data_IF_658311740911
#
_entry.id   IF_658311740911
#
_cell.length_a   1.000
_cell.length_b   1.000
_cell.length_c   1.000
_cell.angle_alpha   90.00
_cell.angle_beta   90.00
_cell.angle_gamma   90.00
#
_symmetry.space_group_name_H-M   'P 1'
#
loop_
_entity.id
_entity.type
_entity.pdbx_description
1 polymer ?
#
# COMPACT_ATOMS: atom_id res chain seq x y z
N UNK A 1 -11.33 3.28 8.67
CA UNK A 1 -11.32 1.71 8.37
C UNK A 1 -9.93 1.54 7.54
N UNK A 2 -9.41 -0.09 7.20
CA UNK A 2 -8.24 -0.15 6.35
C UNK A 2 -8.14 0.82 4.93
N UNK A 3 -9.57 0.82 4.06
CA UNK A 3 -9.64 1.81 3.02
C UNK A 3 -9.34 3.37 2.98
N UNK A 4 -9.67 3.76 4.40
CA UNK A 4 -9.51 5.09 4.30
C UNK A 4 -8.20 5.61 4.55
N UNK A 5 -7.37 4.69 5.82
CA UNK A 5 -6.08 5.25 6.34
C UNK A 5 -4.97 4.81 4.91
N UNK A 6 -5.37 3.93 3.70
CA UNK A 6 -4.48 3.49 2.47
C UNK A 6 -4.79 5.06 1.45
N UNK A 7 -6.12 5.12 1.55
CA UNK A 7 -6.58 6.34 0.69
C UNK A 7 -5.77 7.96 1.12
N UNK A 8 -5.60 8.06 2.73
CA UNK A 8 -4.95 8.64 3.02
C UNK A 8 -3.40 8.97 2.99
N UNK A 9 -2.94 7.51 2.60
CA UNK A 9 -1.72 7.73 2.71
C UNK A 9 -1.09 7.91 1.39
N UNK A 10 -1.83 7.69 0.60
CA UNK A 10 -1.53 7.47 -1.18
C UNK A 10 -1.96 9.39 -1.33
N UNK A 11 -2.67 9.92 -0.72
CA UNK A 11 -2.74 11.42 -0.58
C UNK A 11 -1.16 12.41 0.09
N UNK A 12 -0.86 11.65 1.38
CA UNK A 12 0.49 12.56 1.90
C UNK A 12 1.32 12.03 0.51
N UNK A 13 1.23 10.66 -0.26
CA UNK A 13 2.35 10.67 -0.89
C UNK A 13 2.45 11.60 -2.30
N UNK A 14 1.51 11.68 -2.63
CA UNK A 14 1.25 12.65 -4.19
C UNK A 14 1.51 14.08 -3.28
N UNK A 15 0.98 14.46 -2.36
CA UNK A 15 0.98 15.88 -1.64
C UNK A 15 2.21 16.27 -1.47
N UNK A 16 3.09 15.37 -0.84
CA UNK A 16 4.73 15.38 -0.46
C UNK A 16 5.67 15.39 -1.91
N UNK A 17 5.78 14.47 -2.40
CA UNK A 17 6.42 14.50 -4.27
C UNK A 17 5.64 15.17 -5.00
N UNK A 18 4.80 15.74 -5.15
CA UNK A 18 3.98 16.52 -6.27
C UNK A 18 3.67 15.59 -7.43
N UNK A 19 4.28 14.42 -7.15
CA UNK A 19 3.92 13.37 -8.31
C UNK A 19 2.67 12.59 -7.85
N UNK A 20 1.98 11.79 -8.87
CA UNK A 20 0.68 11.33 -9.28
C UNK A 20 0.38 9.41 -9.24
N UNK A 21 1.41 8.77 -9.51
CA UNK A 21 1.57 7.36 -10.09
C UNK A 21 1.65 6.68 -8.85
N UNK A 22 0.96 5.55 -8.94
CA UNK A 22 1.25 4.57 -8.03
C UNK A 22 1.77 3.69 -8.44
N UNK A 23 2.93 2.99 -8.27
CA UNK A 23 3.14 1.32 -8.11
C UNK A 23 2.32 0.79 -6.87
N UNK A 24 2.11 -0.41 -7.78
CA UNK A 24 1.00 -1.12 -6.83
C UNK A 24 1.42 -2.85 -7.78
N UNK A 25 1.34 -4.08 -6.69
CA UNK A 25 1.72 -5.03 -7.17
C UNK A 25 -0.04 -6.40 -7.32
N UNK A 26 0.11 -6.84 -8.87
CA UNK A 26 -1.40 -7.71 -8.99
C UNK A 26 -0.78 -8.59 -7.74
N UNK A 27 -2.75 -8.33 -7.44
CA UNK A 27 -3.07 -9.86 -6.46
C UNK A 27 -3.36 -8.99 -5.28
N UNK A 28 -2.75 -7.97 -4.70
CA UNK A 28 -2.60 -7.25 -3.13
C UNK A 28 -3.56 -6.88 -3.31
N UNK A 29 -4.90 -6.32 -2.35
CA UNK A 29 -5.66 -5.83 -1.84
C UNK A 29 -5.36 -4.49 -0.65
N UNK A 30 -5.67 -3.48 -1.04
CA UNK A 30 -5.72 -2.22 -0.17
C UNK A 30 -7.01 -1.16 -0.02
N UNK A 31 -8.18 -1.86 -0.08
CA UNK A 31 -9.29 -1.69 0.23
C UNK A 31 -10.38 -1.76 -0.91
N UNK A 32 -11.37 -1.09 -0.86
CA UNK A 32 -12.27 -0.92 -2.23
C UNK A 32 -12.49 0.41 -2.65
N UNK A 33 -12.02 1.54 -2.45
CA UNK A 33 -12.07 2.55 -3.25
C UNK A 33 -11.47 2.14 -4.64
N UNK A 34 -12.23 3.23 -5.83
CA UNK A 34 -12.26 2.74 -6.98
C UNK A 34 -10.61 2.51 -7.10
N UNK A 35 -9.77 3.10 -7.01
CA UNK A 35 -8.24 3.28 -7.14
C UNK A 35 -7.85 1.89 -6.77
N UNK A 36 -7.83 1.69 -5.32
CA UNK A 36 -6.97 0.62 -4.82
C UNK A 36 -7.69 -0.84 -4.94
N UNK A 37 -9.57 -0.85 -5.40
CA UNK A 37 -9.27 -2.24 -5.81
C UNK A 37 -9.41 -2.59 -7.59
N UNK A 38 -7.99 -2.63 -7.64
CA UNK A 38 -7.87 -2.69 -9.28
C UNK A 38 -6.64 -3.88 -9.01
N UNK A 39 -6.92 -4.77 -9.51
CA UNK A 39 -6.27 -6.07 -10.26
C UNK A 39 -6.11 -6.96 -8.66
N UNK A 40 -6.92 -7.05 -8.11
CA UNK A 40 -7.24 -7.96 -7.08
C UNK A 40 -7.47 -9.71 -7.35
N UNK A 41 -8.66 -9.58 -7.97
CA UNK A 41 -9.20 -11.18 -8.46
C UNK A 41 -8.71 -11.32 -10.35
N UNK A 42 -8.90 -12.09 -10.80
CA UNK A 42 -8.80 -12.52 -12.59
C UNK A 42 -9.42 -13.84 -12.04
N UNK A 43 -10.30 -14.13 -13.31
CA UNK A 43 -11.39 -14.89 -13.22
C UNK A 43 -10.43 -16.33 -13.71
N UNK A 44 -9.38 -15.62 -14.76
CA UNK A 44 -8.42 -16.53 -15.15
C UNK A 44 -7.16 -16.64 -15.28
N UNK A 45 -6.08 -17.04 -15.30
CA UNK A 45 -4.83 -16.23 -15.70
C UNK A 45 -4.53 -15.68 -16.72
N UNK A 46 -5.36 -16.62 -18.12
CA UNK A 46 -5.68 -15.03 -19.48
C UNK A 46 -5.82 -13.70 -18.74
N UNK A 47 -6.67 -13.27 -18.17
CA UNK A 47 -7.39 -12.44 -17.71
C UNK A 47 -5.95 -11.51 -16.77
N UNK A 48 -4.74 -12.11 -16.50
CA UNK A 48 -3.54 -11.67 -15.87
C UNK A 48 -3.19 -10.22 -16.98
N UNK A 49 -3.06 -11.07 -18.65
CA UNK A 49 -2.45 -10.14 -19.47
C UNK A 49 -1.21 -10.67 -19.34
N UNK A 50 0.10 -10.42 -20.00
CA UNK A 50 1.65 -10.80 -19.96
C UNK A 50 2.33 -10.15 -18.74
N UNK A 51 3.18 -10.85 -18.12
CA UNK A 51 3.84 -10.92 -16.52
C UNK A 51 4.26 -9.46 -16.93
N UNK A 52 5.19 -8.83 -18.20
CA UNK A 52 5.18 -7.75 -18.26
C UNK A 52 4.85 -6.29 -17.81
N UNK A 53 3.81 -6.33 -18.54
CA UNK A 53 2.66 -5.38 -18.56
C UNK A 53 1.30 -6.16 -18.46
N UNK A 54 1.07 -6.14 -16.54
CA UNK A 54 0.06 -6.59 -16.01
C UNK A 54 -1.62 -6.02 -16.20
N UNK A 55 -2.66 -6.64 -16.68
CA UNK A 55 -3.77 -6.11 -17.26
C UNK A 55 -4.62 -5.85 -16.17
N UNK A 56 -5.01 -4.34 -16.22
CA UNK A 56 -5.52 -3.63 -15.16
C UNK A 56 -7.00 -4.20 -15.00
N UNK A 57 -7.21 -4.93 -14.16
CA UNK A 57 -8.60 -5.41 -14.17
C UNK A 57 -9.10 -4.63 -12.59
N UNK A 58 -10.56 -3.89 -13.52
CA UNK A 58 -11.73 -3.12 -12.41
C UNK A 58 -12.76 -4.48 -12.03
N UNK A 59 -12.80 -5.09 -10.65
CA UNK A 59 -13.62 -6.23 -10.54
C UNK A 59 -14.99 -5.74 -10.21
N UNK A 60 -15.30 -4.79 -9.88
CA UNK A 60 -16.62 -3.98 -9.29
C UNK A 60 -17.30 -3.61 -10.44
N UNK A 61 -18.46 -3.77 -10.27
CA UNK A 61 -19.37 -2.63 -11.17
C UNK A 61 -19.55 -1.60 -10.61
N UNK A 62 -19.76 -0.34 -11.24
CA UNK A 62 -19.85 0.95 -10.92
C UNK A 62 -18.68 1.43 -10.83
N UNK A 63 -17.04 0.67 -10.55
CA UNK A 63 -15.77 1.43 -10.70
C UNK A 63 -16.02 2.60 -11.88
N UNK A 64 -15.36 3.37 -11.73
CA UNK A 64 -14.49 4.62 -13.11
C UNK A 64 -13.67 4.06 -13.47
N UNK A 65 -13.82 3.66 -14.51
CA UNK A 65 -12.83 3.12 -15.83
C UNK A 65 -11.24 4.01 -15.49
N UNK A 66 -11.20 5.03 -15.44
CA UNK A 66 -9.89 5.94 -15.57
C UNK A 66 -9.48 5.81 -13.86
N UNK A 67 -10.15 5.19 -12.87
CA UNK A 67 -9.40 5.59 -11.58
C UNK A 67 -8.04 4.53 -11.70
N UNK A 68 -7.61 3.85 -12.31
CA UNK A 68 -6.83 2.70 -12.90
C UNK A 68 -5.61 3.75 -13.32
N UNK A 69 -5.67 5.09 -13.78
CA UNK A 69 -5.25 5.32 -15.14
C UNK A 69 -4.06 5.79 -14.32
N UNK A 70 -3.54 6.45 -12.83
CA UNK A 70 -2.54 6.51 -11.70
C UNK A 70 -2.07 4.93 -11.46
N UNK A 71 -2.26 4.01 -11.60
CA UNK A 71 -1.86 2.80 -11.49
C UNK A 71 -0.57 2.68 -12.38
N UNK A 72 0.37 1.85 -11.26
CA UNK A 72 1.20 1.12 -12.67
C UNK A 72 1.42 -0.44 -11.97
N UNK A 73 1.04 -1.28 -12.40
CA UNK A 73 0.92 -2.91 -12.25
C UNK A 73 1.99 -3.66 -12.41
N UNK A 74 2.54 -4.11 -11.00
CA UNK A 74 3.73 -4.95 -11.63
C UNK A 74 3.18 -6.61 -10.55
N UNK A 75 4.40 -7.30 -11.59
CA UNK A 75 4.32 -8.49 -10.82
C UNK A 75 4.78 -8.67 -9.25
N UNK A 76 4.14 -9.25 -8.60
CA UNK A 76 5.02 -9.58 -6.77
C UNK A 76 6.56 -10.59 -7.15
N UNK A 77 7.38 -9.82 -6.42
CA UNK A 77 8.44 -10.69 -6.27
C UNK A 77 9.10 -10.72 -7.67
N UNK A 78 8.87 -9.61 -7.80
CA UNK A 78 9.81 -9.40 -9.51
C UNK A 78 10.75 -7.74 -8.83
N UNK A 79 11.84 -7.72 -8.47
CA UNK A 79 12.81 -6.45 -8.35
C UNK A 79 13.42 -5.91 -9.52
N UNK A 80 13.46 -6.57 -10.53
CA UNK A 80 13.83 -6.37 -11.90
C UNK A 80 12.87 -5.46 -12.63
N UNK A 81 11.50 -6.11 -12.61
CA UNK A 81 10.40 -5.35 -13.04
C UNK A 81 10.09 -4.13 -12.38
N UNK A 82 10.28 -3.80 -10.67
CA UNK A 82 10.28 -2.50 -10.38
C UNK A 82 11.32 -1.50 -10.60
N UNK A 83 12.98 -2.02 -10.81
CA UNK A 83 13.88 -1.40 -10.89
C UNK A 83 13.64 -0.69 -12.29
N UNK A 84 13.54 -1.87 -13.40
CA UNK A 84 12.86 -0.84 -14.68
C UNK A 84 12.15 0.07 -15.04
N UNK A 85 10.53 0.30 -13.91
CA UNK A 85 9.88 1.10 -14.21
C UNK A 85 10.29 2.12 -13.12
N UNK A 86 10.91 1.67 -12.10
CA UNK A 86 11.75 3.07 -11.78
C UNK A 86 12.24 3.88 -12.15
N UNK A 87 13.65 3.11 -13.30
CA UNK A 87 14.41 3.84 -13.87
C UNK A 87 13.62 4.78 -14.35
N UNK A 88 12.86 3.90 -15.64
CA UNK A 88 12.41 4.75 -16.80
C UNK A 88 11.05 5.93 -16.40
N UNK A 89 10.40 5.64 -15.08
CA UNK A 89 9.33 6.50 -14.87
C UNK A 89 9.26 7.30 -13.13
N UNK A 90 10.15 7.11 -12.67
CA UNK A 90 10.16 7.80 -11.25
C UNK A 90 10.03 9.01 -10.94
N UNK A 91 10.06 10.37 -12.19
CA UNK A 91 9.17 11.35 -12.23
C UNK A 91 7.72 11.44 -12.20
N UNK A 92 7.02 10.32 -12.35
CA UNK A 92 5.77 10.33 -12.65
C UNK A 92 5.24 9.56 -11.06
N UNK A 93 6.19 9.12 -10.51
CA UNK A 93 6.20 8.16 -9.24
C UNK A 93 6.08 8.50 -7.84
N UNK A 94 4.69 8.94 -7.05
CA UNK A 94 4.69 9.15 -5.95
C UNK A 94 5.13 8.15 -4.92
N UNK A 95 4.66 6.80 -5.18
CA UNK A 95 5.04 5.70 -4.38
C UNK A 95 4.88 4.14 -5.01
N UNK A 96 5.64 3.60 -4.24
CA UNK A 96 5.40 1.97 -4.13
C UNK A 96 3.94 1.70 -2.95
N UNK A 97 3.11 1.40 -3.10
CA UNK A 97 2.32 0.47 -2.14
C UNK A 97 2.74 -0.84 -2.51
N UNK A 98 2.36 -1.74 -1.20
CA UNK A 98 2.80 -3.06 -0.70
C UNK A 98 2.46 -3.73 0.33
N UNK A 99 1.34 -4.49 0.40
CA UNK A 99 1.49 -5.75 1.02
C UNK A 99 3.03 -6.31 1.55
N UNK A 100 3.62 -5.90 2.63
CA UNK A 100 4.89 -6.99 3.26
C UNK A 100 4.48 -8.15 2.52
N UNK A 101 3.48 -8.39 3.14
CA UNK A 101 3.22 -9.94 2.61
C UNK A 101 1.91 -9.82 2.14
N UNK A 102 1.70 -10.68 0.96
CA UNK A 102 0.09 -10.99 0.28
C UNK A 102 -0.87 -11.38 1.01
N UNK A 103 -1.77 -11.33 1.38
CA UNK A 103 -2.78 -12.06 2.16
C UNK A 103 -4.04 -12.26 1.61
N UNK A 104 -4.59 -11.61 0.97
CA UNK A 104 -5.96 -11.59 0.74
C UNK A 104 -6.32 -12.93 -0.47
N UNK A 105 -5.30 -12.70 -1.63
CA UNK A 105 -4.57 -13.63 -2.57
C UNK A 105 -4.69 -15.33 -1.85
N UNK A 106 -4.44 -15.54 -0.75
CA UNK A 106 -3.82 -16.28 0.34
C UNK A 106 -2.03 -15.89 0.30
N UNK A 107 -1.47 -16.38 1.57
CA UNK A 107 -0.59 -15.57 2.08
C UNK A 107 0.94 -16.22 1.43
N UNK A 108 1.29 -14.85 0.19
CA UNK A 108 2.03 -15.04 -0.80
C UNK A 108 3.44 -14.39 0.12
N UNK A 109 4.70 -15.05 0.29
CA UNK A 109 5.23 -14.75 1.54
C UNK A 109 6.59 -13.74 0.14
N UNK A 110 7.21 -12.50 0.78
CA UNK A 110 7.91 -12.15 -0.25
C UNK A 110 9.43 -13.18 -0.10
N UNK A 111 9.99 -12.94 -1.65
CA UNK A 111 11.65 -13.73 -1.73
C UNK A 111 12.48 -13.41 -0.57
N UNK A 112 13.07 -13.91 -0.21
CA UNK A 112 14.90 -13.58 0.59
C UNK A 112 15.19 -12.23 -0.05
N UNK A 113 15.17 -11.06 0.72
CA UNK A 113 15.75 -10.05 0.16
C UNK A 113 15.08 -8.95 -0.63
N UNK A 114 13.71 -9.53 -0.67
CA UNK A 114 12.85 -9.11 -1.80
C UNK A 114 12.57 -7.05 -1.13
N UNK A 115 11.73 -7.21 0.01
CA UNK A 115 11.49 -6.11 0.46
C UNK A 115 12.81 -5.45 0.81
N UNK A 116 13.73 -5.64 1.11
CA UNK A 116 15.29 -4.95 1.12
C UNK A 116 15.52 -4.48 -0.17
N UNK A 117 15.94 -5.25 -1.24
CA UNK A 117 15.56 -4.80 -2.50
C UNK A 117 14.70 -3.52 -2.75
N UNK A 118 13.60 -3.53 -2.46
CA UNK A 118 12.36 -2.28 -2.93
C UNK A 118 12.50 -1.55 -2.23
N UNK A 119 13.28 -1.63 -0.75
CA UNK A 119 13.33 -0.38 0.02
C UNK A 119 14.73 0.15 -0.28
N UNK A 120 15.46 -0.49 -0.85
CA UNK A 120 17.11 0.42 -1.67
C UNK A 120 16.55 1.00 -2.66
N UNK A 121 15.95 0.10 -3.47
CA UNK A 121 15.29 0.81 -5.00
C UNK A 121 14.74 1.85 -4.91
N UNK A 122 13.19 1.97 -4.04
CA UNK A 122 12.81 2.91 -3.98
C UNK A 122 13.58 4.59 -3.26
N UNK A 123 14.52 4.38 -2.36
CA UNK A 123 14.95 4.82 -1.88
C UNK A 123 16.27 5.98 -2.89
N UNK A 124 17.05 4.77 -3.98
CA UNK A 124 17.63 5.27 -5.00
C UNK A 124 16.99 6.38 -5.78
N UNK A 125 15.66 5.90 -6.38
CA UNK A 125 14.86 6.54 -7.16
C UNK A 125 14.06 7.89 -6.92
N UNK A 126 14.41 8.13 -5.16
CA UNK A 126 13.84 9.38 -4.74
C UNK A 126 11.91 8.81 -4.17
N UNK A 127 11.39 7.78 -4.59
CA UNK A 127 10.23 7.57 -4.08
C UNK A 127 9.73 6.54 -3.47
N UNK A 128 8.49 7.10 -2.66
CA UNK A 128 8.17 6.69 -1.17
C UNK A 128 8.08 4.83 -1.05
N UNK A 129 7.95 4.28 -0.18
CA UNK A 129 7.28 3.59 -0.33
C UNK A 129 6.44 3.14 1.06
N UNK A 130 5.15 2.90 0.78
CA UNK A 130 4.11 2.53 1.43
C UNK A 130 3.90 0.89 1.76
N UNK A 131 4.32 0.44 3.19
CA UNK A 131 3.34 -0.80 3.69
C UNK A 131 2.45 -0.44 4.08
N UNK A 132 1.41 -1.68 3.60
CA UNK A 132 -0.22 -1.90 4.06
C UNK A 132 0.04 -2.78 4.71
N UNK A 133 0.07 -2.20 6.21
CA UNK A 133 0.33 -3.20 7.41
C UNK A 133 -1.35 -3.49 8.30
N UNK A 134 -2.33 -3.11 7.34
CA UNK A 134 -3.31 -3.64 7.90
C UNK A 134 -4.13 -4.97 8.55
N UNK A 135 -3.30 -6.18 7.82
CA UNK A 135 -3.22 -7.43 7.90
C UNK A 135 -2.14 -8.18 8.57
N UNK A 136 -0.81 -7.49 8.37
CA UNK A 136 0.66 -7.83 9.02
C UNK A 136 0.75 -6.92 10.34
N UNK A 137 0.20 -6.15 10.81
CA UNK A 137 0.26 -5.76 11.80
C UNK A 137 -0.03 -5.81 13.44
N UNK A 138 0.47 -5.97 14.41
CA UNK A 138 0.23 -6.75 15.30
C UNK A 138 0.03 -8.07 15.10
N UNK A 139 0.60 -8.63 14.21
CA UNK A 139 0.07 -9.77 13.35
C UNK A 139 1.36 -10.60 13.95
N UNK A 140 2.40 -10.20 12.62
CA UNK A 140 4.04 -10.95 13.04
C UNK A 140 4.79 -10.68 13.63
N UNK A 141 4.83 -9.51 14.46
CA UNK A 141 5.85 -8.72 15.99
C UNK A 141 4.73 -7.59 16.07
N UNK A 142 5.01 -7.30 17.45
CA UNK A 142 4.20 -6.30 17.85
C UNK A 142 4.48 -5.02 16.97
N UNK A 143 5.68 -4.66 15.99
CA UNK A 143 6.13 -3.83 15.27
C UNK A 143 5.50 -3.93 13.71
N UNK A 144 4.81 -4.86 13.60
CA UNK A 144 4.82 -5.61 12.25
C UNK A 144 5.32 -5.89 11.46
N UNK A 145 5.31 -6.68 10.28
CA UNK A 145 5.92 -6.72 9.37
C UNK A 145 7.09 -6.16 8.89
N UNK A 146 7.18 -4.80 9.38
CA UNK A 146 8.45 -4.04 8.98
C UNK A 146 9.45 -4.30 10.25
N UNK A 147 9.22 -4.74 11.49
CA UNK A 147 10.17 -4.91 12.53
C UNK A 147 10.25 -6.70 11.92
N UNK A 148 9.53 -7.29 12.19
CA UNK A 148 9.50 -8.79 10.90
C UNK A 148 10.34 -9.09 10.33
N UNK A 149 10.63 -8.28 9.21
CA UNK A 149 11.49 -8.36 7.79
C UNK A 149 12.83 -7.45 7.99
N UNK A 150 12.96 -6.22 9.46
CA UNK A 150 13.86 -5.65 8.97
C UNK A 150 13.99 -4.70 8.07
N UNK A 151 12.70 -4.29 7.61
CA UNK A 151 12.71 -3.00 6.43
C UNK A 151 11.49 -2.28 6.64
N UNK A 152 11.75 -0.40 6.95
CA UNK A 152 11.01 -0.20 7.62
C UNK A 152 10.24 1.10 6.19
N UNK A 153 9.26 1.00 6.21
CA UNK A 153 8.65 2.25 5.22
C UNK A 153 8.84 3.53 5.20
N UNK A 154 8.57 4.37 4.00
CA UNK A 154 8.12 5.61 4.57
C UNK A 154 7.07 6.31 5.25
N UNK A 155 5.60 5.22 4.90
CA UNK A 155 4.55 5.28 5.53
C UNK A 155 4.35 4.01 5.37
N UNK A 156 3.32 3.78 7.29
CA UNK A 156 2.49 2.63 7.34
C UNK A 156 1.26 2.74 7.35
N UNK A 157 0.61 1.89 6.91
CA UNK A 157 -1.04 1.94 7.52
C UNK A 157 -1.37 0.67 7.91
N UNK A 158 -2.52 0.70 9.22
CA UNK A 158 -2.42 0.31 10.13
C UNK A 158 -4.52 0.23 9.94
N UNK A 159 -4.76 -1.01 10.42
CA UNK A 159 -6.31 -0.97 11.03
C UNK A 159 -6.35 -2.72 11.18
N UNK A 160 -7.83 -3.35 11.87
CA UNK A 160 -7.70 -4.51 11.83
C UNK A 160 -7.51 -4.86 13.16
N UNK A 161 -6.52 -5.26 13.29
CA UNK A 161 -5.57 -5.92 14.71
C UNK A 161 -5.42 -4.52 15.44
N UNK A 162 -5.15 -3.60 15.20
CA UNK A 162 -4.71 -2.56 15.74
C UNK A 162 -6.04 -1.76 17.16
N UNK A 163 -6.97 -2.30 16.74
CA UNK A 163 -8.22 -2.04 18.09
C UNK A 163 -9.16 -3.46 17.82
N UNK A 164 -8.62 -4.27 18.13
CA UNK A 164 -9.36 -5.92 18.42
C UNK A 164 -10.50 -6.01 17.96
N UNK A 165 -11.17 -5.60 16.87
CA UNK A 165 -12.64 -5.27 16.16
C UNK A 165 -13.52 -4.14 16.35
N UNK A 166 -12.88 -3.21 17.39
CA UNK A 166 -13.14 -1.75 16.80
C UNK A 166 -12.82 -1.19 15.80
N UNK A 167 -13.61 -0.25 15.00
CA UNK A 167 -13.36 0.67 14.12
C UNK A 167 -12.44 1.70 14.04
N UNK A 168 -11.33 1.01 13.80
CA UNK A 168 -10.02 2.07 13.54
C UNK A 168 -8.81 1.63 12.88
N UNK A 169 -8.36 2.59 12.53
CA UNK A 169 -7.33 2.63 11.73
C UNK A 169 -6.08 3.83 11.68
N UNK A 170 -4.72 3.74 11.27
CA UNK A 170 -3.78 4.61 11.79
C UNK A 170 -3.13 4.84 10.40
N UNK A 171 -2.38 5.90 9.99
CA UNK A 171 -1.34 6.22 9.48
C UNK A 171 -0.39 6.99 10.27
N UNK A 172 1.06 6.29 9.88
CA UNK A 172 2.67 6.60 10.33
C UNK A 172 3.69 6.62 9.28
N UNK A 173 4.58 7.28 10.04
CA UNK A 173 5.31 7.76 8.75
C UNK A 173 6.29 8.44 9.13
N UNK A 174 7.04 8.69 8.22
CA UNK A 174 8.48 9.92 8.05
C UNK A 174 7.46 11.31 8.61
N UNK A 175 8.02 12.09 9.40
CA UNK A 175 7.32 13.51 10.39
C UNK A 175 7.28 14.58 9.29
N UNK A 176 8.38 13.88 7.56
CA UNK A 176 8.77 15.45 6.92
C UNK A 176 7.48 15.38 5.86
N UNK A 177 7.14 13.82 5.78
CA UNK A 177 6.00 13.04 5.06
C UNK A 177 4.81 13.49 5.42
N UNK A 178 4.47 13.13 7.11
CA UNK A 178 3.55 13.47 7.67
C UNK A 178 2.84 14.90 7.87
N UNK A 179 4.10 15.69 8.17
CA UNK A 179 3.71 17.06 8.36
C UNK A 179 3.38 18.17 6.99
N UNK A 180 3.62 17.42 5.79
CA UNK A 180 3.52 18.12 4.38
C UNK A 180 2.11 18.67 4.22
N UNK A 181 1.49 19.15 4.68
CA UNK A 181 0.31 19.69 5.05
C UNK A 181 -1.08 19.39 4.49
N UNK A 182 -1.37 18.04 4.45
CA UNK A 182 -2.47 17.28 4.11
C UNK A 182 -3.25 17.38 5.24
N UNK A 183 -4.70 17.81 5.61
CA UNK A 183 -5.22 17.44 6.56
C UNK A 183 -6.14 16.05 6.76
N UNK A 184 -5.76 15.60 7.37
CA UNK A 184 -6.54 14.06 7.86
C UNK A 184 -8.18 15.17 8.77
N UNK A 185 -9.23 15.07 7.66
CA UNK A 185 -10.39 15.53 8.20
C UNK A 185 -11.34 14.16 7.88
N UNK A 186 -12.20 14.18 8.88
CA UNK A 186 -13.22 13.39 9.70
C UNK A 186 -13.68 13.29 10.91
N UNK A 187 -14.98 13.16 10.94
CA UNK A 187 -15.64 13.26 12.11
C UNK A 187 -15.01 12.80 13.07
N UNK A 188 -15.04 11.40 12.73
CA UNK A 188 -14.78 10.24 13.64
C UNK A 188 -12.98 9.77 13.84
N UNK A 189 -12.81 10.70 13.03
CA UNK A 189 -11.03 10.86 13.73
C UNK A 189 -10.60 11.06 15.00
N UNK A 190 -9.85 10.01 15.73
CA UNK A 190 -9.45 10.62 17.32
C UNK A 190 -10.69 10.21 18.32
N UNK A 191 -11.66 9.42 17.55
CA UNK A 191 -12.31 9.11 18.90
C UNK A 191 -11.96 8.52 19.61
N UNK A 192 -12.68 8.43 21.17
CA UNK A 192 -11.29 8.04 22.29
C UNK A 192 -12.25 6.53 22.27
N UNK A 193 -13.17 5.68 21.94
CA UNK A 193 -13.61 4.53 21.79
C UNK A 193 -12.56 3.91 21.29
N UNK A 194 -12.33 4.47 20.22
CA UNK A 194 -11.05 3.83 19.13
C UNK A 194 -9.65 4.19 19.67
N UNK A 195 -9.56 5.08 20.04
CA UNK A 195 -7.87 5.31 20.69
C UNK A 195 -8.11 4.54 21.81
N UNK A 196 -9.06 4.28 23.05
CA UNK A 196 -9.18 3.51 24.12
C UNK A 196 -8.87 2.17 23.58
N UNK A 197 -9.59 1.64 22.60
CA UNK A 197 -9.09 -0.08 22.16
C UNK A 197 -7.76 0.09 21.96
N UNK A 198 -7.25 0.71 21.03
CA UNK A 198 -6.11 0.98 20.36
C UNK A 198 -5.12 0.92 21.45
N UNK A 199 -5.00 1.31 22.57
CA UNK A 199 -4.02 1.70 23.50
C UNK A 199 -4.16 0.29 24.36
N UNK A 200 -5.48 -0.60 24.57
CA UNK A 200 -5.65 -1.64 25.53
C UNK A 200 -5.21 -2.98 24.58
N UNK A 201 -5.02 -3.17 22.93
CA UNK A 201 -4.62 -4.16 22.39
C UNK A 201 -2.90 -3.98 22.58
#
# INVERSE_FOLDING_TARGET
>A
SGTEVVMYALRLARAFTGRYKIVKFEGQYHGWSDEEKVSIDADTVADLGPRENPRKILPTKGQRLSSADDLILLPWNDLEALDRTLTQRREEIAAVLMEPCMCDSGPILPQPGYLAGVRELTRRHGVLLIFDEVITGFRLALGGAQAYYGVTPDIATFAKAIASGYPFGAVVGRRDVMDCGVPASGTFNGNPVGVAAALAT
#
